data_IF_283248937065
#
_entry.id   IF_283248937065
#
_cell.length_a   1.000
_cell.length_b   1.000
_cell.length_c   1.000
_cell.angle_alpha   90.00
_cell.angle_beta   90.00
_cell.angle_gamma   90.00
#
_symmetry.space_group_name_H-M   'P 1'
#
loop_
_entity.id
_entity.type
_entity.pdbx_description
1 polymer ?
#
# COMPACT_ATOMS: atom_id res chain seq x y z
N UNK A 1 17.75 5.17 12.45
CA UNK A 1 17.88 4.91 11.70
C UNK A 1 18.32 3.54 12.04
N UNK A 2 17.62 2.91 11.20
CA UNK A 2 17.32 1.14 11.09
C UNK A 2 18.39 0.72 10.27
N UNK A 3 19.07 -0.56 10.81
CA UNK A 3 19.99 -1.30 10.25
C UNK A 3 19.62 -2.47 9.34
N UNK A 4 18.18 -2.62 9.24
CA UNK A 4 17.16 -3.77 9.22
C UNK A 4 17.82 -3.92 7.52
N UNK A 5 17.98 -4.92 7.09
CA UNK A 5 18.40 -4.90 5.49
C UNK A 5 16.80 -5.91 4.76
N UNK A 6 16.38 -6.41 5.96
CA UNK A 6 14.97 -6.89 5.51
C UNK A 6 13.51 -6.67 6.00
N UNK A 7 12.38 -6.72 5.44
CA UNK A 7 11.14 -6.25 5.81
C UNK A 7 9.96 -7.41 5.59
N UNK A 8 9.55 -7.72 6.27
CA UNK A 8 7.96 -8.73 5.75
C UNK A 8 6.99 -7.66 5.97
N UNK A 9 6.10 -8.18 5.15
CA UNK A 9 4.66 -7.91 4.72
C UNK A 9 3.58 -9.00 5.50
N UNK A 10 2.87 -8.92 6.14
CA UNK A 10 1.95 -10.30 5.97
C UNK A 10 0.51 -9.82 6.20
N UNK A 11 -0.21 -10.72 5.95
CA UNK A 11 -1.56 -10.20 5.83
C UNK A 11 -1.92 -11.36 6.70
N UNK A 12 -3.20 -11.16 7.59
CA UNK A 12 -3.74 -11.92 8.37
C UNK A 12 -5.21 -11.49 8.49
N UNK A 13 -6.06 -12.99 8.64
CA UNK A 13 -7.39 -12.98 8.58
C UNK A 13 -8.25 -12.54 10.14
N UNK A 14 -9.17 -12.41 10.21
CA UNK A 14 -9.78 -12.28 11.67
C UNK A 14 -9.74 -13.99 13.01
N UNK A 15 -9.18 -14.80 12.00
CA UNK A 15 -9.37 -16.05 13.09
C UNK A 15 -7.33 -15.94 13.26
N UNK A 16 -6.96 -14.67 12.74
CA UNK A 16 -5.19 -14.53 12.74
C UNK A 16 -4.45 -15.50 12.66
N UNK A 17 -5.17 -15.99 11.39
CA UNK A 17 -4.13 -17.01 10.43
C UNK A 17 -3.78 -16.46 9.25
N UNK A 18 -2.23 -16.28 8.79
CA UNK A 18 -1.50 -15.61 7.73
C UNK A 18 -2.23 -16.44 6.59
N UNK A 19 -2.08 -15.38 5.78
CA UNK A 19 -3.29 -15.39 4.09
C UNK A 19 -2.28 -15.12 3.26
N UNK A 20 -1.21 -14.42 3.38
CA UNK A 20 -0.30 -14.04 2.96
C UNK A 20 0.97 -12.86 3.83
N UNK A 21 2.46 -14.03 3.49
CA UNK A 21 3.35 -13.22 3.89
C UNK A 21 4.40 -12.65 2.43
N UNK A 22 4.89 -11.61 2.80
CA UNK A 22 6.33 -11.33 1.34
C UNK A 22 7.47 -11.03 2.39
N UNK A 23 8.30 -11.84 1.98
CA UNK A 23 9.88 -10.55 2.43
C UNK A 23 10.35 -9.79 0.90
N UNK A 24 10.78 -8.70 2.03
CA UNK A 24 11.52 -7.29 0.70
C UNK A 24 12.90 -7.27 1.53
N UNK A 25 14.02 -7.26 0.87
CA UNK A 25 15.29 -6.90 0.71
C UNK A 25 15.44 -5.52 0.83
N UNK A 26 16.03 -4.88 1.62
CA UNK A 26 16.05 -3.37 1.43
C UNK A 26 17.28 -3.02 1.63
N UNK A 27 17.47 -2.10 0.62
CA UNK A 27 18.75 -1.38 -0.08
C UNK A 27 19.50 -0.16 1.46
N UNK A 28 18.94 -0.04 2.20
CA UNK A 28 18.94 1.29 3.29
C UNK A 28 18.92 2.18 2.68
N UNK A 29 18.27 2.22 1.06
CA UNK A 29 17.68 3.31 0.89
C UNK A 29 16.44 4.39 1.72
N UNK A 30 16.37 5.30 2.13
CA UNK A 30 15.37 5.98 2.14
C UNK A 30 14.58 6.54 1.57
N UNK A 31 13.24 6.10 1.20
CA UNK A 31 12.21 5.90 0.29
C UNK A 31 10.66 5.96 0.48
N UNK A 32 9.51 5.43 -0.28
CA UNK A 32 8.58 4.49 0.13
C UNK A 32 8.73 3.45 -0.58
N UNK A 33 8.22 2.79 -0.49
CA UNK A 33 8.29 1.23 -0.47
C UNK A 33 6.92 1.41 -1.00
N UNK A 34 6.60 0.67 -2.41
CA UNK A 34 5.66 0.38 -2.99
C UNK A 34 5.06 -1.29 -3.12
N UNK A 35 4.01 -1.74 -2.53
CA UNK A 35 4.10 -3.46 -1.85
C UNK A 35 2.40 -3.92 -2.83
N UNK A 36 2.67 -4.71 -3.48
CA UNK A 36 1.66 -5.11 -4.38
C UNK A 36 1.00 -6.83 -3.29
N UNK A 37 -0.23 -7.34 -3.00
CA UNK A 37 -0.83 -7.88 -2.59
C UNK A 37 -1.43 -8.77 -4.24
N UNK A 38 -0.53 -10.07 -4.19
CA UNK A 38 -0.81 -10.62 -5.75
C UNK A 38 -2.65 -10.78 -5.86
N UNK A 39 -3.40 -10.87 -6.90
CA UNK A 39 -4.57 -11.41 -7.04
C UNK A 39 -4.86 -12.82 -6.75
N UNK A 40 -3.61 -13.46 -6.44
CA UNK A 40 -3.91 -15.17 -5.94
C UNK A 40 -4.22 -15.22 -4.88
N UNK A 41 -4.28 -13.96 -3.76
CA UNK A 41 -4.53 -14.03 -2.24
C UNK A 41 -6.03 -14.07 -2.20
N UNK A 42 -6.72 -14.60 -2.36
CA UNK A 42 -7.98 -14.83 -2.12
C UNK A 42 -8.54 -13.80 -0.95
N UNK A 43 -8.96 -12.35 -1.39
CA UNK A 43 -9.33 -11.74 -0.29
C UNK A 43 -11.18 -11.94 -0.46
N UNK A 44 -12.03 -12.26 0.51
CA UNK A 44 -13.25 -12.09 0.71
C UNK A 44 -13.28 -10.83 0.67
N UNK A 45 -14.95 -10.68 -0.46
CA UNK A 45 -15.71 -9.07 -0.32
C UNK A 45 -16.25 -9.27 1.40
N UNK A 46 -16.36 -7.98 1.55
CA UNK A 46 -16.17 -7.53 3.22
C UNK A 46 -15.76 -7.73 4.37
N UNK A 47 -14.25 -8.63 3.84
CA UNK A 47 -14.07 -9.35 5.19
C UNK A 47 -12.79 -8.37 5.42
N UNK A 48 -12.93 -8.06 6.54
CA UNK A 48 -11.05 -7.32 6.92
C UNK A 48 -10.18 -8.26 7.60
N UNK A 49 -9.45 -7.78 6.81
CA UNK A 49 -7.85 -8.45 7.16
C UNK A 49 -6.90 -7.23 7.78
N UNK A 50 -6.32 -8.11 8.82
CA UNK A 50 -5.04 -6.86 9.56
C UNK A 50 -3.52 -6.96 8.58
N UNK A 51 -3.42 -5.99 7.95
CA UNK A 51 -1.63 -5.99 7.58
C UNK A 51 -0.96 -5.81 8.71
N UNK A 52 0.72 -6.44 8.76
CA UNK A 52 1.41 -5.82 9.31
C UNK A 52 3.25 -5.59 8.48
N UNK A 53 3.69 -4.43 8.02
CA UNK A 53 4.86 -3.89 8.23
C UNK A 53 5.88 -4.26 9.14
N UNK A 54 6.51 -4.72 8.97
CA UNK A 54 7.56 -5.45 9.78
C UNK A 54 8.63 -4.79 9.48
N UNK A 55 9.89 -4.01 10.05
CA UNK A 55 11.39 -4.09 9.61
C UNK A 55 12.35 -4.98 10.47
N UNK A 56 12.93 -6.06 10.10
CA UNK A 56 13.34 -7.10 10.59
C UNK A 56 14.93 -6.64 10.58
N UNK A 57 15.13 -6.12 12.20
CA UNK A 57 15.99 -5.79 12.73
C UNK A 57 17.05 -6.49 13.29
N UNK A 58 17.03 -7.57 13.82
CA UNK A 58 18.06 -8.94 14.41
C UNK A 58 16.68 -10.14 14.20
N UNK A 59 17.19 -10.76 12.91
CA UNK A 59 16.21 -12.31 13.04
C UNK A 59 16.58 -13.65 13.89
N UNK A 60 17.54 -13.12 15.08
CA UNK A 60 17.91 -13.73 16.44
C UNK A 60 16.57 -12.96 17.50
N UNK A 61 16.61 -11.83 17.25
CA UNK A 61 15.96 -11.34 18.68
C UNK A 61 14.64 -10.25 17.68
N UNK A 62 13.64 -10.92 17.87
CA UNK A 62 12.34 -10.32 16.52
C UNK A 62 11.87 -9.43 17.77
N UNK A 63 11.72 -9.10 19.07
CA UNK A 63 11.49 -8.38 19.92
C UNK A 63 11.38 -6.91 19.86
N UNK A 64 13.33 -6.70 19.05
CA UNK A 64 13.81 -5.69 18.07
C UNK A 64 13.15 -4.90 17.06
N UNK A 65 12.23 -5.93 16.62
CA UNK A 65 11.52 -5.26 15.44
C UNK A 65 10.78 -3.87 15.31
N UNK A 66 10.68 -2.73 13.89
CA UNK A 66 9.72 -2.15 14.43
C UNK A 66 9.19 -2.15 12.91
N UNK A 67 7.30 -2.00 13.65
CA UNK A 67 6.78 -2.63 13.06
C UNK A 67 5.31 -1.44 13.04
N UNK A 68 4.23 -1.63 11.37
CA UNK A 68 3.06 -0.91 11.73
C UNK A 68 2.27 -1.80 11.55
N UNK A 69 0.61 -1.34 11.45
CA UNK A 69 -0.24 -2.27 11.02
C UNK A 69 -1.66 -1.31 11.07
N UNK A 70 -2.13 -2.14 9.65
CA UNK A 70 -3.83 -1.48 9.09
C UNK A 70 -4.54 -2.39 8.69
N UNK A 71 -5.79 -2.12 8.70
CA UNK A 71 -7.47 -2.95 8.13
C UNK A 71 -6.89 -2.46 6.63
N UNK A 72 -6.93 -4.52 6.02
CA UNK A 72 -7.40 -4.42 4.70
C UNK A 72 -8.68 -4.96 4.25
N UNK A 73 -9.99 -4.49 3.49
CA UNK A 73 -11.17 -4.75 3.26
C UNK A 73 -11.39 -4.44 1.78
N UNK A 74 -11.64 -5.70 1.18
CA UNK A 74 -11.83 -5.79 -0.32
C UNK A 74 -13.77 -5.54 -0.42
N UNK A 75 -13.68 -4.14 -0.83
CA UNK A 75 -15.31 -3.55 -0.84
C UNK A 75 -15.76 -3.79 -2.23
N UNK A 76 -16.79 -3.97 -2.07
CA UNK A 76 -18.42 -3.92 -3.60
C UNK A 76 -18.46 -1.97 -3.99
N UNK A 77 -17.87 -1.88 -5.34
CA UNK A 77 -17.97 -0.85 -5.50
C UNK A 77 -19.81 -0.94 -6.31
N UNK A 78 -20.15 0.22 -5.46
CA UNK A 78 -21.56 0.80 -6.23
C UNK A 78 -21.98 0.24 -7.51
N UNK A 79 -23.07 0.23 -8.38
CA UNK A 79 -22.85 -0.40 -9.25
C UNK A 79 -22.90 1.34 -10.32
N UNK A 80 -23.35 2.32 -9.84
CA UNK A 80 -22.99 3.66 -10.14
C UNK A 80 -21.18 4.10 -10.24
N UNK A 81 -20.74 4.15 -9.20
CA UNK A 81 -19.19 3.53 -9.32
C UNK A 81 -18.52 3.19 -10.63
N UNK A 82 -18.67 2.04 -10.44
CA UNK A 82 -18.43 0.70 -11.22
C UNK A 82 -18.91 1.14 -12.64
N UNK A 83 -19.86 1.86 -13.27
CA UNK A 83 -19.82 2.52 -14.34
C UNK A 83 -19.19 3.47 -14.82
N UNK A 84 -19.13 4.40 -13.82
CA UNK A 84 -18.15 5.66 -14.14
C UNK A 84 -16.72 5.38 -14.26
N UNK A 85 -16.35 4.17 -13.46
CA UNK A 85 -14.74 3.82 -13.56
C UNK A 85 -14.78 3.22 -15.18
N UNK A 86 -15.54 2.18 -15.35
CA UNK A 86 -15.77 1.71 -17.14
C UNK A 86 -15.51 2.74 -18.30
N UNK A 87 -16.60 4.22 -17.83
CA UNK A 87 -16.40 4.52 -18.86
C UNK A 87 -15.16 6.17 -19.06
N UNK A 88 -14.71 6.24 -17.84
CA UNK A 88 -13.43 7.35 -17.28
C UNK A 88 -12.29 6.64 -18.13
N UNK A 89 -11.57 7.28 -18.81
CA UNK A 89 -10.30 7.14 -19.68
C UNK A 89 -9.03 7.69 -19.15
N UNK A 90 -9.12 9.02 -18.07
CA UNK A 90 -8.25 9.77 -17.35
C UNK A 90 -7.96 9.01 -16.29
N UNK A 91 -7.21 8.75 -15.92
CA UNK A 91 -6.75 7.83 -14.71
C UNK A 91 -6.69 9.06 -13.14
N UNK A 92 -6.27 10.46 -13.65
CA UNK A 92 -6.84 11.20 -12.41
C UNK A 92 -8.42 11.30 -12.05
N UNK A 93 -8.93 11.23 -12.69
CA UNK A 93 -10.58 11.38 -12.85
C UNK A 93 -11.24 10.24 -12.09
N UNK A 94 -10.33 8.80 -12.52
CA UNK A 94 -10.42 7.74 -11.99
C UNK A 94 -9.75 7.68 -10.52
N UNK A 95 -9.24 8.38 -10.33
CA UNK A 95 -8.82 8.18 -8.91
C UNK A 95 -9.44 9.37 -7.69
N UNK A 96 -10.29 10.61 -8.28
CA UNK A 96 -10.59 11.37 -8.17
C UNK A 96 -12.10 10.62 -7.16
N UNK A 97 -12.50 9.97 -8.37
CA UNK A 97 -14.30 8.82 -8.27
C UNK A 97 -13.48 7.89 -6.55
N UNK A 98 -12.93 7.51 -7.06
CA UNK A 98 -12.69 6.28 -5.58
C UNK A 98 -11.88 7.38 -4.70
N UNK A 99 -11.73 8.21 -4.53
CA UNK A 99 -11.80 9.52 -3.71
C UNK A 99 -13.60 9.76 -2.91
N UNK A 100 -14.42 10.28 -4.17
CA UNK A 100 -15.36 10.93 -3.53
C UNK A 100 -16.28 9.15 -3.07
N UNK A 101 -15.58 8.25 -3.74
CA UNK A 101 -16.56 7.27 -3.08
C UNK A 101 -15.60 6.80 -1.55
N UNK A 102 -15.02 7.42 -0.65
CA UNK A 102 -13.48 7.15 0.56
C UNK A 102 -12.89 6.03 0.42
N UNK A 103 -12.88 5.40 -1.05
CA UNK A 103 -11.97 4.08 -1.44
C UNK A 103 -10.14 4.53 -1.42
N UNK A 104 -10.08 5.12 -0.14
CA UNK A 104 -8.64 5.24 0.16
C UNK A 104 -7.60 4.62 -0.47
N UNK A 105 -7.35 3.21 -0.37
CA UNK A 105 -6.70 2.13 -0.78
C UNK A 105 -6.44 2.67 -3.04
N UNK A 106 -7.38 2.40 -3.54
CA UNK A 106 -7.35 2.48 -4.73
C UNK A 106 -7.30 4.09 -4.81
N UNK A 107 -7.16 4.85 -4.50
CA UNK A 107 -7.27 6.92 -4.74
C UNK A 107 -5.78 6.69 -4.63
N UNK A 108 -5.11 6.19 -3.28
CA UNK A 108 -3.26 6.49 -3.11
C UNK A 108 -2.82 5.21 -4.39
N UNK A 109 -3.41 4.65 -4.56
CA UNK A 109 -2.39 3.66 -5.14
C UNK A 109 -2.65 4.23 -6.93
N UNK A 110 -4.00 4.73 -7.35
CA UNK A 110 -3.94 5.56 -8.51
C UNK A 110 -2.77 6.90 -8.67
N UNK A 111 -3.08 7.55 -7.76
CA UNK A 111 -2.46 8.50 -7.57
C UNK A 111 -0.91 8.55 -7.98
N UNK A 112 -0.54 7.46 -6.90
CA UNK A 112 1.15 6.77 -6.95
C UNK A 112 1.54 6.37 -7.97
N UNK A 113 0.76 6.06 -8.94
CA UNK A 113 0.88 5.72 -10.66
C UNK A 113 1.49 6.92 -11.44
N UNK A 114 0.35 8.06 -11.07
CA UNK A 114 0.40 9.56 -12.06
C UNK A 114 1.37 10.22 -11.32
N UNK A 115 3.06 9.97 -10.12
CA UNK A 115 3.47 10.90 -9.53
C UNK A 115 4.30 10.92 -10.77
N UNK A 116 5.04 10.53 -11.84
CA UNK A 116 5.59 11.11 -12.93
C UNK A 116 4.90 12.26 -13.64
N UNK A 117 3.87 11.92 -13.67
CA UNK A 117 3.05 12.70 -14.76
C UNK A 117 2.28 13.95 -14.07
N UNK A 118 1.68 13.85 -12.84
CA UNK A 118 1.13 14.43 -12.47
C UNK A 118 1.51 14.34 -10.80
N UNK A 119 2.94 15.32 -10.84
CA UNK A 119 3.75 15.04 -9.26
C UNK A 119 2.59 16.01 -8.48
N UNK A 120 2.03 16.99 -8.76
CA UNK A 120 1.41 18.00 -7.55
C UNK A 120 0.17 17.47 -7.39
N UNK A 121 -0.45 16.09 -8.00
CA UNK A 121 -1.58 15.72 -7.17
C UNK A 121 -0.94 14.48 -6.28
N UNK A 122 0.26 14.15 -6.54
CA UNK A 122 0.53 13.19 -5.39
C UNK A 122 0.87 13.97 -4.31
N UNK A 123 1.43 15.24 -4.41
CA UNK A 123 1.57 16.06 -3.44
C UNK A 123 0.97 16.69 -2.58
N UNK A 124 0.09 16.84 -3.23
CA UNK A 124 -1.42 17.48 -2.63
C UNK A 124 -2.25 16.33 -1.79
N UNK A 125 -2.09 15.16 -2.07
CA UNK A 125 -2.98 13.70 -1.68
C UNK A 125 -2.22 13.42 -0.24
N UNK A 126 -0.86 13.69 -0.53
CA UNK A 126 0.07 13.40 0.55
C UNK A 126 -0.09 14.08 1.74
N UNK A 127 -0.12 15.48 1.50
CA UNK A 127 -0.46 16.60 2.47
C UNK A 127 -1.87 16.69 3.43
N UNK A 128 -2.63 16.40 2.42
CA UNK A 128 -4.13 16.74 2.84
C UNK A 128 -4.43 16.04 3.63
N UNK A 129 -3.56 14.32 4.01
CA UNK A 129 -3.07 13.37 5.05
C UNK A 129 -2.13 13.47 6.34
N UNK A 130 -1.68 14.77 6.38
CA UNK A 130 -0.56 15.32 7.32
C UNK A 130 0.72 14.57 7.08
N UNK A 131 1.09 14.23 5.95
CA UNK A 131 2.37 13.28 5.29
C UNK A 131 3.12 13.51 4.77
N UNK A 132 3.49 15.08 4.58
CA UNK A 132 3.81 16.26 3.65
C UNK A 132 5.54 16.22 3.78
N UNK A 133 6.06 15.43 5.17
CA UNK A 133 7.46 14.88 5.18
C UNK A 133 8.07 14.13 3.98
N UNK A 134 7.13 13.13 3.60
CA UNK A 134 7.47 11.89 2.50
C UNK A 134 7.21 12.39 1.49
N UNK A 135 6.17 12.99 1.29
CA UNK A 135 5.68 13.67 -0.43
C UNK A 135 6.43 13.80 -1.30
N UNK A 136 8.25 14.52 -1.23
CA UNK A 136 9.14 13.95 -2.30
C UNK A 136 10.29 13.10 -1.64
N UNK A 137 10.22 11.92 -0.98
CA UNK A 137 11.06 10.93 -0.72
C UNK A 137 10.80 9.85 -1.69
N UNK A 138 11.98 9.32 -3.15
CA UNK A 138 11.75 8.76 -3.88
C UNK A 138 10.89 7.61 -3.75
N UNK A 139 10.59 6.64 -4.82
CA UNK A 139 9.79 5.86 -4.80
C UNK A 139 11.52 4.74 -5.33
N UNK A 140 11.22 3.65 -4.14
CA UNK A 140 12.59 3.05 -3.56
C UNK A 140 12.08 1.64 -4.68
N UNK A 141 13.03 1.05 -5.71
CA UNK A 141 13.19 -0.15 -6.30
C UNK A 141 13.69 -0.65 -5.48
N UNK A 142 13.64 -0.80 -3.66
CA UNK A 142 13.55 -2.37 -2.78
C UNK A 142 12.50 -3.08 -3.11
N UNK A 143 12.74 -4.44 -3.22
CA UNK A 143 11.61 -5.03 -2.98
C UNK A 143 11.34 -5.61 -4.60
N UNK A 144 11.72 -6.78 -5.26
CA UNK A 144 11.67 -7.34 -6.35
C UNK A 144 11.47 -8.54 -5.46
N UNK A 145 9.97 -8.91 -5.85
CA UNK A 145 9.51 -10.35 -5.11
C UNK A 145 10.58 -11.25 -5.41
N UNK A 146 11.58 -12.13 -4.52
CA UNK A 146 12.29 -12.45 -5.05
C UNK A 146 11.80 -14.07 -5.24
N UNK A 147 11.51 -14.42 -6.65
CA UNK A 147 11.22 -15.44 -7.34
C UNK A 147 11.50 -17.17 -6.61
#
# INVERSE_FOLDING_TARGET
KTTASEAEFVLIDDQNQEVYLTTLTLDNTNGIVQLNVPETVPLTMGKQYKWFFVLVCDPQERSRDHWVQGILERTELSPELALNLEQEQNTLEQAKLYADALIWQETLSTIAQLRDSEPQAWVDLIKSVGLEAIANKPFVNCCTASN
#
